data_IF_855608418385
#
_entry.id   IF_855608418385
#
_cell.length_a   1.000
_cell.length_b   1.000
_cell.length_c   1.000
_cell.angle_alpha   90.00
_cell.angle_beta   90.00
_cell.angle_gamma   90.00
#
_symmetry.space_group_name_H-M   'P 1'
#
loop_
_entity.id
_entity.type
_entity.pdbx_description
1 polymer ?
#
# COMPACT_ATOMS: atom_id res chain seq x y z
N UNK A 1 15.77 24.89 6.26
CA UNK A 1 15.92 23.32 5.87
C UNK A 1 14.49 22.43 5.53
N UNK A 2 14.50 21.99 3.94
CA UNK A 2 13.02 21.72 4.09
C UNK A 2 12.47 20.36 4.36
N UNK A 3 11.57 20.64 4.73
CA UNK A 3 11.20 18.91 5.83
C UNK A 3 11.21 18.32 4.44
N UNK A 4 10.83 18.10 3.53
CA UNK A 4 10.65 16.83 2.53
C UNK A 4 12.21 16.23 1.78
N UNK A 5 12.79 17.31 1.67
CA UNK A 5 14.55 17.36 1.44
C UNK A 5 15.15 16.04 2.77
N UNK A 6 14.81 16.63 3.88
CA UNK A 6 15.27 15.54 5.15
C UNK A 6 14.63 14.19 4.96
N UNK A 7 13.39 14.31 4.39
CA UNK A 7 12.41 12.57 4.49
C UNK A 7 12.97 11.90 3.35
N UNK A 8 13.49 12.64 2.23
CA UNK A 8 13.65 11.92 0.91
C UNK A 8 15.12 11.49 1.24
N UNK A 9 15.97 11.97 1.91
CA UNK A 9 17.40 11.63 2.09
C UNK A 9 17.46 10.68 3.17
N UNK A 10 16.24 10.97 4.14
CA UNK A 10 16.67 9.25 4.93
C UNK A 10 15.68 8.09 4.19
N UNK A 11 14.83 8.19 3.52
CA UNK A 11 14.19 7.48 3.00
C UNK A 11 15.84 6.43 1.54
N UNK A 12 16.52 7.41 1.48
CA UNK A 12 17.62 7.16 0.67
C UNK A 12 18.69 6.00 1.62
N UNK A 13 18.84 6.59 2.65
CA UNK A 13 19.90 6.52 3.23
C UNK A 13 19.77 5.31 4.50
N UNK A 14 18.15 4.96 4.14
CA UNK A 14 17.90 3.45 5.36
C UNK A 14 16.61 2.49 4.72
N UNK A 15 17.05 2.19 3.50
CA UNK A 15 16.25 1.48 2.98
C UNK A 15 15.92 0.43 3.32
N UNK A 16 16.89 -0.57 4.14
CA UNK A 16 16.63 -1.51 5.35
C UNK A 16 15.88 -1.17 6.18
N UNK A 17 15.27 -0.41 6.67
CA UNK A 17 14.23 0.15 7.43
C UNK A 17 13.03 0.59 6.95
N UNK A 18 12.67 0.48 6.18
CA UNK A 18 12.11 0.69 4.99
C UNK A 18 11.24 -0.42 4.50
N UNK A 19 12.10 -1.37 4.18
CA UNK A 19 11.73 -2.99 3.22
C UNK A 19 10.66 -3.39 3.55
N UNK A 20 10.61 -3.79 4.80
CA UNK A 20 9.37 -4.41 5.15
C UNK A 20 7.90 -4.08 4.57
N UNK A 21 8.03 -2.55 5.29
CA UNK A 21 6.84 -1.31 5.24
C UNK A 21 6.26 -1.53 3.31
N UNK A 22 7.57 -1.62 2.86
CA UNK A 22 7.54 -1.39 1.38
C UNK A 22 7.25 -2.33 0.29
N UNK A 23 7.40 -3.64 0.94
CA UNK A 23 6.76 -4.66 0.58
C UNK A 23 5.77 -4.94 0.73
N UNK A 24 5.29 -5.02 2.31
CA UNK A 24 3.70 -5.16 2.70
C UNK A 24 2.87 -4.18 1.88
N UNK A 25 3.14 -3.31 1.26
CA UNK A 25 2.00 -2.25 0.71
C UNK A 25 2.28 -2.89 -1.10
N UNK A 26 3.67 -3.02 -1.14
CA UNK A 26 3.26 -3.70 -2.91
C UNK A 26 2.60 -5.09 -2.82
N UNK A 27 2.43 -5.99 -1.77
CA UNK A 27 1.71 -7.10 -1.70
C UNK A 27 0.36 -7.01 -1.64
N UNK A 28 0.35 -5.83 -1.08
CA UNK A 28 -1.31 -5.92 -0.53
C UNK A 28 -1.81 -5.05 -1.92
N UNK A 29 -1.10 -4.15 -2.63
CA UNK A 29 -1.28 -3.75 -4.12
C UNK A 29 -1.69 -4.48 -5.23
N UNK A 30 -0.64 -5.38 -5.07
CA UNK A 30 -0.37 -6.18 -6.06
C UNK A 30 -1.84 -7.61 -6.06
N UNK A 31 -2.10 -7.88 -4.60
CA UNK A 31 -2.88 -8.46 -4.61
C UNK A 31 -4.79 -7.57 -5.05
N UNK A 32 -4.91 -6.81 -4.87
CA UNK A 32 -5.97 -6.01 -4.80
C UNK A 32 -6.09 -5.50 -6.29
N UNK A 33 -4.97 -5.43 -6.46
CA UNK A 33 -4.82 -4.95 -8.48
C UNK A 33 -5.04 -5.91 -9.33
N UNK A 34 -4.47 -7.38 -8.81
CA UNK A 34 -4.71 -8.80 -9.96
C UNK A 34 -6.29 -8.74 -9.14
N UNK A 35 -7.26 -9.10 -8.36
CA UNK A 35 -8.74 -8.71 -8.57
C UNK A 35 -9.44 -8.21 -9.12
N UNK A 36 -9.09 -6.62 -9.19
CA UNK A 36 -9.72 -5.95 -9.60
C UNK A 36 -9.49 -5.80 -11.53
N UNK A 37 -8.43 -6.20 -11.43
CA UNK A 37 -8.08 -6.40 -12.85
C UNK A 37 -9.06 -7.74 -13.91
N UNK A 38 -8.83 -8.86 -13.16
CA UNK A 38 -9.30 -9.86 -13.46
C UNK A 38 -11.33 -9.28 -13.69
N UNK A 39 -11.65 -8.34 -12.73
CA UNK A 39 -12.98 -8.51 -12.88
C UNK A 39 -13.44 -7.24 -13.27
N UNK A 40 -12.95 -6.51 -13.93
CA UNK A 40 -12.48 -5.62 -15.08
C UNK A 40 -12.33 -6.22 -16.39
N UNK A 41 -12.07 -7.57 -16.84
CA UNK A 41 -11.66 -8.12 -18.01
C UNK A 41 -12.91 -8.40 -19.16
N UNK A 42 -12.35 -7.81 -19.90
CA UNK A 42 -13.90 -8.08 -21.08
C UNK A 42 -13.87 -9.20 -21.27
N UNK A 43 -13.01 -10.24 -21.37
CA UNK A 43 -13.22 -11.72 -21.84
C UNK A 43 -13.88 -12.29 -20.39
N UNK A 44 -13.81 -11.79 -19.57
CA UNK A 44 -14.29 -12.75 -18.56
C UNK A 44 -16.22 -11.90 -18.38
N UNK A 45 -16.34 -10.57 -18.97
CA UNK A 45 -17.80 -9.83 -19.23
C UNK A 45 -19.19 -10.88 -18.95
N UNK A 46 -19.04 -11.92 -19.92
CA UNK A 46 -19.84 -12.67 -19.95
C UNK A 46 -20.32 -13.84 -18.62
N UNK A 47 -19.51 -13.95 -18.26
CA UNK A 47 -19.12 -15.09 -16.94
C UNK A 47 -20.26 -14.75 -15.95
N UNK A 48 -21.07 -15.10 -15.43
CA UNK A 48 -22.44 -14.79 -14.45
C UNK A 48 -22.31 -13.78 -13.38
N UNK A 49 -23.42 -13.22 -13.44
CA UNK A 49 -23.89 -12.57 -12.31
C UNK A 49 -23.17 -12.88 -10.45
N UNK A 50 -23.21 -13.77 -10.83
CA UNK A 50 -22.44 -14.82 -9.48
C UNK A 50 -21.06 -15.02 -9.18
N UNK A 51 -20.44 -14.98 -10.37
CA UNK A 51 -18.94 -14.59 -10.28
C UNK A 51 -18.24 -13.07 -10.15
N UNK A 52 -19.21 -12.53 -10.52
CA UNK A 52 -18.81 -10.94 -10.47
C UNK A 52 -18.95 -10.86 -9.06
N UNK A 53 -19.99 -11.30 -8.81
CA UNK A 53 -20.46 -11.00 -6.69
C UNK A 53 -19.97 -11.20 -5.88
N UNK A 54 -18.62 -12.60 -6.50
CA UNK A 54 -17.66 -13.39 -5.79
C UNK A 54 -16.44 -12.46 -5.62
N UNK A 55 -16.37 -12.27 -7.30
CA UNK A 55 -14.92 -11.07 -6.89
C UNK A 55 -15.21 -9.93 -5.96
N UNK A 56 -16.50 -8.98 -5.75
CA UNK A 56 -16.87 -8.26 -5.13
C UNK A 56 -16.10 -8.51 -3.53
N UNK A 57 -17.20 -9.46 -3.48
CA UNK A 57 -16.85 -10.03 -2.17
C UNK A 57 -15.25 -10.19 -1.49
N UNK A 58 -15.00 -10.66 -2.14
CA UNK A 58 -13.71 -11.05 -2.20
C UNK A 58 -12.62 -9.91 -2.22
N UNK A 59 -12.73 -9.08 -2.72
CA UNK A 59 -11.92 -7.70 -3.24
C UNK A 59 -12.45 -6.80 -1.70
N UNK A 60 -13.57 -7.33 -1.12
CA UNK A 60 -13.78 -5.87 0.26
C UNK A 60 -12.91 -7.08 1.69
N UNK A 61 -13.08 -8.17 1.37
CA UNK A 61 -12.01 -9.04 2.55
C UNK A 61 -10.73 -8.66 1.92
N UNK A 62 -10.09 -8.82 0.72
CA UNK A 62 -8.89 -8.53 0.76
C UNK A 62 -8.51 -6.94 0.79
N UNK A 63 -9.52 -5.95 1.26
CA UNK A 63 -9.14 -4.16 1.78
C UNK A 63 -8.97 -4.34 2.97
N UNK A 64 -9.81 -4.94 3.65
CA UNK A 64 -9.57 -5.67 5.25
C UNK A 64 -8.33 -6.09 5.47
N UNK A 65 -7.95 -6.84 4.62
CA UNK A 65 -6.41 -7.87 5.50
C UNK A 65 -5.44 -6.88 4.89
N UNK A 66 -5.23 -6.14 3.43
CA UNK A 66 -4.55 -4.99 3.54
C UNK A 66 -4.53 -3.91 4.29
N UNK A 67 -5.31 -3.50 4.87
CA UNK A 67 -5.83 -2.64 6.10
C UNK A 67 -4.75 -2.81 7.34
N UNK A 68 -5.30 -4.27 7.37
CA UNK A 68 -4.48 -4.86 8.77
C UNK A 68 -3.01 -5.15 8.87
N UNK A 69 -2.96 -5.63 7.40
CA UNK A 69 -1.45 -6.04 7.07
C UNK A 69 -0.25 -4.59 7.12
N UNK A 70 -0.91 -3.72 6.22
CA UNK A 70 -0.12 -2.13 6.57
C UNK A 70 -0.08 -1.62 7.40
N UNK A 71 -0.83 -1.35 8.16
CA UNK A 71 -1.22 -1.01 9.80
C UNK A 71 -0.18 -1.41 10.78
N UNK A 72 -0.14 -3.25 11.01
CA UNK A 72 0.80 -4.02 11.69
C UNK A 72 1.94 -3.29 11.02
N UNK A 73 2.76 -3.36 10.05
CA UNK A 73 3.75 -3.13 9.03
C UNK A 73 4.23 -1.97 9.75
N UNK A 74 3.62 -0.42 9.19
CA UNK A 74 3.81 0.37 9.78
C UNK A 74 3.98 0.75 11.25
N UNK A 75 3.33 0.10 11.93
CA UNK A 75 3.48 0.41 13.93
C UNK A 75 5.11 -0.66 13.53
N UNK A 76 5.30 -1.54 13.02
CA UNK A 76 6.64 -2.00 13.14
C UNK A 76 7.95 -1.14 12.88
N UNK A 77 7.50 -0.11 11.61
CA UNK A 77 8.42 0.56 10.88
C UNK A 77 8.39 1.76 11.84
N UNK A 78 7.73 2.67 12.47
CA UNK A 78 7.65 3.66 13.09
C UNK A 78 8.14 3.03 15.00
N UNK A 79 8.15 2.02 15.02
CA UNK A 79 8.91 1.53 16.44
C UNK A 79 10.23 1.03 16.50
N UNK A 80 10.74 1.12 15.01
CA UNK A 80 12.48 0.69 14.92
C UNK A 80 13.09 1.91 14.98
N UNK A 81 12.25 3.08 14.31
CA UNK A 81 12.99 4.30 14.28
C UNK A 81 12.63 5.51 15.50
N UNK A 82 12.19 5.01 16.84
CA UNK A 82 11.94 5.47 18.02
C UNK A 82 12.58 6.37 18.24
N UNK A 83 14.16 5.74 18.18
CA UNK A 83 15.50 6.30 18.30
C UNK A 83 15.89 7.86 17.71
N UNK A 84 15.51 7.78 16.77
CA UNK A 84 15.65 8.54 15.42
C UNK A 84 14.27 9.92 15.80
N UNK A 85 13.44 9.52 16.27
CA UNK A 85 12.00 10.48 16.38
C UNK A 85 12.85 11.13 18.08
N UNK A 86 13.43 10.68 18.48
CA UNK A 86 14.04 10.93 20.19
C UNK A 86 15.53 11.54 20.04
N UNK A 87 16.01 11.41 19.57
CA UNK A 87 17.19 12.82 18.56
C UNK A 87 16.83 13.67 17.93
N UNK A 88 15.67 13.50 17.02
CA UNK A 88 15.00 15.15 16.11
C UNK A 88 14.30 15.79 17.70
N UNK A 89 13.83 15.28 18.20
CA UNK A 89 13.24 16.04 19.75
C UNK A 89 14.41 16.73 20.38
N UNK A 90 15.34 16.03 20.81
CA UNK A 90 16.73 16.52 21.34
C UNK A 90 17.32 17.52 20.58
N UNK A 91 17.23 17.84 19.14
CA UNK A 91 18.13 18.65 19.00
C UNK A 91 16.82 19.56 18.27
N UNK A 92 15.34 20.08 19.24
CA UNK A 92 14.87 20.85 19.50
C UNK A 92 13.50 21.14 18.15
N UNK A 93 13.26 19.75 17.50
CA UNK A 93 12.46 19.56 16.66
C UNK A 93 10.60 19.89 17.04
N UNK A 94 9.74 20.80 16.91
CA UNK A 94 8.92 20.18 17.33
C UNK A 94 7.88 19.10 17.01
N UNK A 95 6.88 18.22 17.92
CA UNK A 95 6.63 17.19 17.37
C UNK A 95 5.76 16.99 16.52
N UNK A 96 5.35 18.10 15.89
CA UNK A 96 4.44 18.47 14.51
C UNK A 96 5.21 18.75 12.96
N UNK A 97 6.94 18.52 13.20
CA UNK A 97 7.77 18.52 12.39
C UNK A 97 8.49 17.14 11.74
N UNK A 98 8.17 16.72 13.25
CA UNK A 98 8.30 15.08 13.05
C UNK A 98 7.27 14.42 12.77
N UNK A 99 6.36 14.55 13.03
CA UNK A 99 5.13 13.90 12.16
C UNK A 99 5.02 14.59 10.96
N UNK A 100 5.85 15.07 10.57
CA UNK A 100 5.22 15.77 8.89
C UNK A 100 6.52 15.20 8.43
N UNK A 101 7.62 14.91 8.44
CA UNK A 101 8.43 14.33 8.43
C UNK A 101 8.21 12.78 8.35
N UNK A 102 6.99 12.09 8.71
CA UNK A 102 7.19 10.51 9.11
C UNK A 102 5.92 10.59 7.71
N UNK A 103 5.11 11.53 7.46
CA UNK A 103 3.92 11.66 7.21
C UNK A 103 4.47 11.90 5.35
N UNK A 104 5.76 12.29 4.87
CA UNK A 104 6.03 12.67 3.73
C UNK A 104 7.10 11.43 3.26
N UNK A 105 7.53 10.49 4.39
CA UNK A 105 8.81 9.29 3.97
C UNK A 105 7.21 7.72 3.25
N UNK A 106 6.26 8.45 4.76
CA UNK A 106 5.18 7.25 3.87
C UNK A 106 4.82 7.57 2.84
N UNK A 107 4.30 8.94 2.37
CA UNK A 107 3.55 8.86 1.24
C UNK A 107 4.89 8.32 0.16
N UNK A 108 5.87 9.03 -0.33
CA UNK A 108 7.14 8.50 -0.83
C UNK A 108 7.06 7.04 -1.03
N UNK A 109 7.26 6.25 0.06
CA UNK A 109 7.17 4.60 -0.25
C UNK A 109 5.96 4.25 -0.54
N UNK A 110 4.59 4.64 -0.11
CA UNK A 110 3.35 4.24 -0.60
C UNK A 110 3.14 4.79 -2.29
N UNK A 111 3.59 5.37 -2.87
CA UNK A 111 3.59 5.93 -4.52
C UNK A 111 4.42 4.83 -5.42
N UNK A 112 5.62 5.13 -4.83
CA UNK A 112 6.88 4.08 -5.17
C UNK A 112 6.41 2.04 -5.18
N UNK A 113 5.76 2.10 -3.94
CA UNK A 113 5.46 0.90 -3.91
C UNK A 113 3.44 0.66 -4.26
N UNK A 114 2.90 1.56 -4.85
CA UNK A 114 1.50 1.47 -5.41
C UNK A 114 1.87 0.94 -7.28
N UNK A 115 2.91 2.18 -7.82
CA UNK A 115 3.46 1.95 -8.95
C UNK A 115 4.32 0.15 -9.27
N UNK A 116 4.89 -0.23 -8.50
CA UNK A 116 5.44 -1.14 -8.14
C UNK A 116 4.26 -2.23 -8.27
N UNK A 117 3.39 -1.91 -7.29
CA UNK A 117 2.33 -3.10 -7.08
C UNK A 117 1.43 -3.29 -7.98
N UNK A 118 0.68 -2.39 -8.53
CA UNK A 118 0.12 -2.15 -10.20
C UNK A 118 0.94 -3.20 -11.38
N UNK A 119 2.32 -2.83 -11.73
CA UNK A 119 3.28 -3.40 -12.42
C UNK A 119 3.09 -5.09 -12.34
N UNK A 120 3.69 -5.22 -11.03
CA UNK A 120 3.71 -6.60 -10.60
C UNK A 120 2.11 -7.78 -10.49
N UNK A 121 0.98 -6.67 -9.88
CA UNK A 121 -0.23 -6.91 -10.69
C UNK A 121 -0.90 -7.44 -11.72
N UNK A 122 -0.36 -6.40 -12.37
CA UNK A 122 -1.09 -6.87 -13.81
C UNK A 122 -0.09 -7.86 -14.58
N UNK A 123 1.25 -8.35 -14.30
CA UNK A 123 1.99 -9.64 -14.81
C UNK A 123 0.59 -10.33 -14.23
N UNK A 124 0.83 -10.90 -12.91
CA UNK A 124 0.14 -12.09 -12.31
C UNK A 124 -1.90 -12.06 -12.48
N UNK A 125 -2.44 -11.18 -12.90
CA UNK A 125 -3.70 -10.81 -13.08
C UNK A 125 -3.62 -11.70 -14.98
N UNK A 126 -2.85 -11.19 -15.67
CA UNK A 126 -2.82 -11.98 -16.94
C UNK A 126 -2.24 -13.30 -16.96
N UNK A 127 -1.76 -14.03 -15.66
CA UNK A 127 -1.12 -14.88 -15.88
C UNK A 127 -2.62 -16.00 -14.85
N UNK A 128 -3.24 -15.47 -14.11
CA UNK A 128 -4.76 -15.53 -13.64
C UNK A 128 -5.82 -15.89 -14.44
N UNK A 129 -5.73 -14.94 -15.53
CA UNK A 129 -6.80 -14.76 -16.21
C UNK A 129 -6.87 -15.91 -17.27
N UNK A 130 -5.58 -16.16 -17.44
CA UNK A 130 -5.41 -17.47 -18.29
C UNK A 130 -5.71 -19.04 -17.68
N UNK A 131 -5.24 -18.86 -16.58
CA UNK A 131 -5.61 -20.47 -15.79
C UNK A 131 -7.41 -20.35 -16.10
N UNK A 132 -7.94 -19.25 -15.43
CA UNK A 132 -9.58 -19.39 -15.41
C UNK A 132 -10.03 -19.69 -16.48
N UNK A 133 -9.29 -19.00 -17.66
CA UNK A 133 -10.25 -19.26 -19.16
C UNK A 133 -10.22 -21.20 -19.36
N UNK A 134 -8.85 -21.36 -19.48
CA UNK A 134 -8.58 -22.97 -19.41
C UNK A 134 -9.27 -23.85 -19.00
N UNK A 135 -9.32 -23.62 -17.40
CA UNK A 135 -10.08 -24.19 -16.72
C UNK A 135 -11.58 -24.08 -16.35
N UNK A 136 -12.29 -23.38 -16.99
CA UNK A 136 -13.19 -23.10 -17.53
C UNK A 136 -13.81 -23.74 -18.87
N UNK A 137 -12.48 -24.43 -20.10
CA UNK A 137 -12.82 -24.90 -21.14
C UNK A 137 -12.89 -24.49 -22.38
N UNK A 138 -12.75 -23.05 -22.12
CA UNK A 138 -13.03 -21.64 -23.03
C UNK A 138 -12.18 -21.55 -24.47
N UNK A 139 -12.31 -21.85 -25.42
CA UNK A 139 -11.34 -21.58 -26.30
C UNK A 139 -10.60 -19.60 -26.30
N UNK A 140 -11.51 -18.64 -25.50
CA UNK A 140 -10.90 -17.46 -25.60
C UNK A 140 -9.62 -16.84 -25.12
N UNK A 141 -9.29 -16.05 -26.27
CA UNK A 141 -8.36 -15.62 -25.81
C UNK A 141 -8.16 -13.95 -25.03
N UNK A 142 -7.64 -14.15 -24.24
CA UNK A 142 -7.99 -13.47 -23.25
C UNK A 142 -7.16 -12.37 -23.32
N UNK A 143 -7.41 -11.16 -24.04
CA UNK A 143 -7.58 -9.59 -24.53
C UNK A 143 -7.46 -9.33 -23.39
N UNK A 144 -6.22 -8.95 -22.53
CA UNK A 144 -5.67 -8.23 -21.43
C UNK A 144 -5.37 -6.56 -21.83
N UNK A 145 -6.49 -5.77 -21.49
CA UNK A 145 -6.10 -4.12 -21.59
C UNK A 145 -5.90 -4.14 -20.28
N UNK A 146 -5.01 -2.99 -20.11
CA UNK A 146 -5.01 -1.97 -18.80
C UNK A 146 -6.21 -1.60 -18.19
N UNK A 147 -7.41 -1.84 -17.46
CA UNK A 147 -8.22 -1.36 -17.18
C UNK A 147 -7.97 -0.09 -16.19
N UNK A 148 -8.69 0.97 -16.83
CA UNK A 148 -8.60 2.42 -15.80
C UNK A 148 -9.46 2.36 -14.98
N UNK A 149 -10.37 1.74 -15.16
CA UNK A 149 -11.20 1.65 -13.59
C UNK A 149 -10.10 0.90 -12.48
N UNK A 150 -9.55 -0.18 -12.50
CA UNK A 150 -8.95 -1.10 -11.88
C UNK A 150 -8.20 -0.06 -11.38
N UNK A 151 -7.11 0.41 -12.26
CA UNK A 151 -5.82 1.26 -11.82
C UNK A 151 -6.65 2.74 -11.02
N UNK A 152 -7.68 3.19 -11.16
CA UNK A 152 -8.37 4.43 -10.22
C UNK A 152 -8.68 4.08 -8.83
N UNK A 153 -9.39 2.82 -9.04
CA UNK A 153 -10.03 2.05 -7.93
C UNK A 153 -8.70 1.75 -6.81
N UNK A 154 -7.62 1.11 -7.60
CA UNK A 154 -6.82 0.72 -6.40
C UNK A 154 -5.92 1.85 -5.97
N UNK A 155 -5.56 2.97 -6.88
CA UNK A 155 -4.95 4.43 -6.33
C UNK A 155 -5.86 4.87 -5.56
N UNK A 156 -7.27 5.00 -5.41
CA UNK A 156 -8.52 5.58 -4.44
C UNK A 156 -8.51 4.72 -2.87
N UNK A 157 -8.41 3.45 -3.38
CA UNK A 157 -8.48 2.52 -2.14
C UNK A 157 -7.30 2.77 -0.82
N UNK A 158 -5.89 2.97 -1.54
CA UNK A 158 -4.99 2.69 -1.30
C UNK A 158 -4.71 4.13 -0.44
N UNK A 159 -4.95 5.55 -1.24
CA UNK A 159 -4.75 6.34 -1.19
C UNK A 159 -5.65 6.68 0.28
N UNK A 160 -6.78 6.40 0.59
CA UNK A 160 -7.58 6.25 1.65
C UNK A 160 -7.02 5.80 2.75
N UNK A 161 -6.35 4.33 2.75
CA UNK A 161 -5.36 3.62 4.05
C UNK A 161 -4.13 4.42 4.55
N UNK A 162 -3.52 5.32 3.37
CA UNK A 162 -2.90 6.01 3.47
C UNK A 162 -2.90 7.31 4.00
N UNK A 163 -3.77 7.81 4.17
CA UNK A 163 -4.47 9.05 5.17
C UNK A 163 -4.84 8.72 6.32
N UNK A 164 -5.64 7.24 6.27
CA UNK A 164 -5.84 6.91 8.14
C UNK A 164 -4.49 6.54 8.52
N UNK A 165 -3.79 6.21 7.93
CA UNK A 165 -2.71 5.61 8.77
C UNK A 165 -1.39 6.61 8.94
N UNK A 166 -1.25 7.21 8.13
CA UNK A 166 -1.01 8.87 8.24
C UNK A 166 -1.42 9.70 9.58
N UNK A 167 -2.81 9.68 9.57
CA UNK A 167 -3.43 10.55 10.65
C UNK A 167 -2.95 10.16 11.64
N UNK A 168 -2.97 8.72 11.71
CA UNK A 168 -3.01 8.01 13.26
C UNK A 168 -1.30 7.98 14.26
N UNK A 169 -0.70 7.94 12.94
CA UNK A 169 1.31 8.19 13.01
C UNK A 169 1.28 9.52 13.37
N UNK A 170 0.87 10.46 12.57
CA UNK A 170 0.87 11.92 13.19
C UNK A 170 0.74 12.06 15.14
N UNK A 171 -1.00 11.49 15.39
CA UNK A 171 -1.17 11.69 17.06
C UNK A 171 -0.64 10.78 17.26
N UNK A 172 -0.06 9.78 17.34
CA UNK A 172 0.68 9.04 18.06
C UNK A 172 2.13 9.77 18.29
N UNK A 173 2.60 10.15 17.46
CA UNK A 173 3.74 10.64 17.62
C UNK A 173 3.69 12.35 18.31
N UNK A 174 2.62 12.90 18.07
CA UNK A 174 2.12 13.99 19.12
C UNK A 174 1.99 13.53 20.53
N UNK A 175 1.18 12.06 21.01
CA UNK A 175 0.42 11.64 21.80
C UNK A 175 1.51 10.96 22.88
N UNK A 176 3.14 10.83 22.75
CA UNK A 176 3.61 9.90 23.19
C UNK A 176 4.49 11.13 24.15
N UNK A 177 5.28 10.52 25.21
CA UNK A 177 5.81 11.74 25.81
C UNK A 177 7.47 11.08 25.71
N UNK A 178 8.47 12.23 25.71
CA UNK A 178 9.76 11.93 25.26
C UNK A 178 10.81 10.77 25.85
N UNK A 179 9.88 10.50 27.40
CA UNK A 179 10.92 9.18 28.11
C UNK A 179 10.55 8.16 27.59
N UNK A 180 9.40 7.93 26.81
CA UNK A 180 9.14 6.51 26.30
C UNK A 180 9.34 6.18 24.84
N UNK A 181 10.44 7.31 24.27
CA UNK A 181 11.55 7.00 23.04
C UNK A 181 12.59 6.31 23.52
N UNK A 182 12.99 6.12 24.32
CA UNK A 182 14.17 5.90 25.20
C UNK A 182 14.46 4.42 26.16
N UNK A 183 13.17 4.38 25.93
CA UNK A 183 12.65 2.69 26.48
C UNK A 183 12.73 1.72 25.07
#
# INVERSE_FOLDING_TARGET
>A
MNLFNISLKNVQNSISNYLMYFASIVFSVFIFFSFKSIQYNASLAHINKNFKSGINAASIIIIVFAFMFIYYSNMFFVNRRKNEIGTYSLLGMRKGQIGKIFLYESFIIGIAAIILGILLGFIFAKLMAMILIKLMGSSLVVKMALSLNAIMQTIGVFAILFIIIGIKNNIMIRSTKLINFFK
#
